data_IF_882668033116
#
_entry.id   IF_882668033116
#
_cell.length_a   1.000
_cell.length_b   1.000
_cell.length_c   1.000
_cell.angle_alpha   90.00
_cell.angle_beta   90.00
_cell.angle_gamma   90.00
#
_symmetry.space_group_name_H-M   'P 1'
#
loop_
_entity.id
_entity.type
_entity.pdbx_description
1 polymer ?
#
# COMPACT_ATOMS: atom_id res chain seq x y z
N UNK A 1 23.25 9.65 46.89
CA UNK A 1 23.01 8.94 45.42
C UNK A 1 22.38 7.85 45.25
N UNK A 2 21.70 7.66 44.41
CA UNK A 2 20.61 6.72 44.59
C UNK A 2 21.27 5.26 44.42
N UNK A 3 21.51 4.14 44.47
CA UNK A 3 21.72 2.84 44.52
C UNK A 3 21.69 2.59 43.15
N UNK A 4 23.17 1.92 42.31
CA UNK A 4 22.89 1.78 40.62
C UNK A 4 21.56 0.42 40.99
N UNK A 5 21.17 0.49 39.94
CA UNK A 5 19.59 -0.13 39.92
C UNK A 5 20.37 -1.65 38.64
N UNK A 6 20.23 -2.81 39.44
CA UNK A 6 20.69 -3.83 38.45
C UNK A 6 18.93 -5.14 38.28
N UNK A 7 18.99 -5.28 37.14
CA UNK A 7 17.70 -6.17 36.21
C UNK A 7 18.31 -7.55 36.68
N UNK A 8 17.92 -8.30 37.12
CA UNK A 8 18.01 -9.73 36.72
C UNK A 8 16.88 -10.90 36.51
N UNK A 9 17.05 -10.71 34.76
CA UNK A 9 15.98 -11.69 33.95
C UNK A 9 16.24 -12.60 34.17
N UNK A 10 15.56 -13.43 33.43
CA UNK A 10 15.12 -15.27 32.78
C UNK A 10 14.16 -15.23 31.98
N UNK A 11 13.96 -16.74 31.81
CA UNK A 11 12.94 -16.78 30.83
C UNK A 11 11.57 -17.26 31.41
N UNK A 12 10.16 -17.24 30.71
CA UNK A 12 9.37 -17.86 31.89
C UNK A 12 9.48 -18.93 32.27
N UNK A 13 9.63 -19.50 33.82
CA UNK A 13 9.66 -20.64 34.33
C UNK A 13 10.88 -20.80 34.69
N UNK A 14 11.97 -19.92 34.91
CA UNK A 14 13.36 -19.56 35.55
C UNK A 14 13.08 -18.76 36.50
N UNK A 15 13.52 -18.93 37.90
CA UNK A 15 13.62 -17.98 39.56
C UNK A 15 14.87 -17.80 39.28
N UNK A 16 15.51 -16.88 38.65
CA UNK A 16 16.37 -16.15 38.73
C UNK A 16 16.63 -15.85 40.46
N UNK A 17 17.59 -16.38 41.33
CA UNK A 17 18.06 -15.90 42.14
C UNK A 17 19.13 -14.93 42.37
N UNK A 18 19.07 -13.96 42.61
CA UNK A 18 20.00 -12.90 42.80
C UNK A 18 21.35 -13.48 43.67
N UNK A 19 21.31 -13.97 44.62
CA UNK A 19 22.13 -13.92 45.96
C UNK A 19 23.18 -15.07 45.00
N UNK A 20 22.62 -16.56 44.30
CA UNK A 20 23.64 -17.61 44.01
C UNK A 20 24.23 -16.77 42.67
N UNK A 21 23.75 -16.40 41.57
CA UNK A 21 25.02 -15.54 40.70
C UNK A 21 25.85 -14.17 41.25
N UNK A 22 26.04 -13.80 42.00
CA UNK A 22 26.50 -12.31 43.04
C UNK A 22 27.78 -13.25 43.70
N UNK A 23 27.51 -14.35 44.05
CA UNK A 23 28.87 -15.37 44.86
C UNK A 23 30.20 -16.05 44.00
N UNK A 24 29.31 -16.37 42.68
CA UNK A 24 30.06 -17.01 41.79
C UNK A 24 31.15 -15.64 40.88
N UNK A 25 30.47 -14.99 40.75
CA UNK A 25 30.80 -14.14 39.89
C UNK A 25 31.95 -12.94 39.96
N UNK A 26 31.71 -12.24 41.14
CA UNK A 26 32.25 -11.41 42.25
C UNK A 26 32.45 -10.05 41.19
N UNK A 27 31.32 -9.46 40.02
CA UNK A 27 31.23 -8.64 39.38
C UNK A 27 30.37 -7.23 40.05
N UNK A 28 30.07 -7.27 41.42
CA UNK A 28 29.16 -6.51 41.63
C UNK A 28 28.83 -6.81 43.38
N UNK A 29 28.45 -5.15 43.46
CA UNK A 29 29.00 -5.36 45.14
C UNK A 29 27.82 -5.51 45.83
N UNK A 30 26.63 -6.60 46.47
CA UNK A 30 25.91 -6.81 46.77
C UNK A 30 25.07 -5.47 47.70
N UNK A 31 26.19 -4.92 48.62
CA UNK A 31 25.86 -3.94 49.33
C UNK A 31 25.88 -2.98 49.14
N UNK A 32 26.24 -1.80 47.50
CA UNK A 32 26.13 -0.96 46.48
C UNK A 32 25.08 -1.29 45.93
N UNK A 33 24.57 -2.02 45.32
CA UNK A 33 23.76 -2.27 44.26
C UNK A 33 22.44 -2.85 44.92
N UNK A 34 21.29 -2.25 44.06
CA UNK A 34 19.67 -2.77 44.53
C UNK A 34 19.66 -3.25 43.30
N UNK A 35 19.43 -4.75 43.52
CA UNK A 35 18.92 -5.92 42.11
C UNK A 35 17.32 -6.21 42.57
N UNK A 36 17.05 -5.77 41.23
CA UNK A 36 15.68 -6.60 41.16
C UNK A 36 15.15 -7.73 40.09
N UNK A 37 14.75 -8.55 40.84
CA UNK A 37 14.24 -9.56 40.10
C UNK A 37 13.15 -9.97 39.04
N UNK A 38 12.87 -10.24 37.72
CA UNK A 38 12.13 -10.22 37.31
C UNK A 38 11.70 -11.30 36.47
N UNK A 39 10.52 -11.90 36.60
CA UNK A 39 10.24 -13.09 36.56
C UNK A 39 9.39 -13.57 34.81
N UNK A 40 9.21 -12.55 34.36
CA UNK A 40 8.72 -12.28 32.79
C UNK A 40 9.42 -11.36 31.85
N UNK A 41 9.56 -11.63 30.41
CA UNK A 41 10.20 -10.24 29.91
C UNK A 41 9.55 -8.91 29.66
N UNK A 42 8.58 -9.17 29.89
CA UNK A 42 7.80 -8.08 29.90
C UNK A 42 7.68 -7.12 31.12
N UNK A 43 7.41 -7.64 32.33
CA UNK A 43 7.83 -6.75 33.62
C UNK A 43 9.19 -6.26 33.80
N UNK A 44 10.45 -6.64 33.02
CA UNK A 44 11.35 -6.23 32.50
C UNK A 44 11.53 -5.11 31.59
N UNK A 45 10.91 -5.43 30.70
CA UNK A 45 10.51 -3.90 29.68
C UNK A 45 9.84 -2.74 30.14
N UNK A 46 9.05 -3.06 31.04
CA UNK A 46 8.25 -2.29 32.14
C UNK A 46 9.12 -1.17 32.86
N UNK A 47 9.80 -1.70 33.62
CA UNK A 47 11.20 -1.79 34.59
C UNK A 47 11.99 -0.68 33.83
N UNK A 48 13.00 -1.33 32.81
CA UNK A 48 13.41 -0.32 32.33
C UNK A 48 13.07 0.91 31.12
N UNK A 49 11.70 0.52 31.03
CA UNK A 49 10.91 1.80 30.78
C UNK A 49 10.67 2.97 31.71
N UNK A 50 10.53 2.25 32.83
CA UNK A 50 10.02 3.40 34.06
C UNK A 50 11.32 3.84 34.78
N UNK A 51 12.49 3.49 34.71
CA UNK A 51 13.40 3.89 35.51
C UNK A 51 14.43 3.98 34.87
N UNK A 52 15.55 4.59 34.95
CA UNK A 52 17.23 3.70 34.60
C UNK A 52 17.54 3.49 35.67
N UNK A 53 18.17 2.13 34.79
CA UNK A 53 18.30 1.07 34.96
C UNK A 53 20.08 1.06 34.66
N UNK A 54 21.11 0.56 35.23
CA UNK A 54 22.39 0.40 35.27
C UNK A 54 22.87 -0.45 34.70
N UNK A 55 22.53 -1.97 34.99
CA UNK A 55 22.60 -3.23 33.64
C UNK A 55 21.50 -4.39 33.65
N UNK A 56 20.94 -4.59 32.97
CA UNK A 56 20.45 -6.37 32.59
C UNK A 56 21.63 -7.39 32.50
N UNK A 57 21.18 -7.97 34.07
CA UNK A 57 21.78 -9.13 34.42
C UNK A 57 21.19 -10.34 33.63
N UNK A 58 21.30 -11.21 32.00
CA UNK A 58 20.54 -12.15 32.00
C UNK A 58 20.44 -13.57 32.40
N UNK A 59 20.00 -13.81 33.18
CA UNK A 59 20.34 -15.15 33.91
C UNK A 59 19.66 -16.55 33.62
N UNK A 60 19.68 -18.16 33.37
CA UNK A 60 19.15 -19.02 33.71
C UNK A 60 19.51 -19.45 32.04
N UNK A 61 17.98 -20.26 31.35
CA UNK A 61 18.82 -21.36 30.17
C UNK A 61 18.93 -19.88 29.02
N UNK A 62 18.71 -19.20 29.12
CA UNK A 62 19.38 -18.16 27.90
C UNK A 62 20.34 -17.66 27.62
N UNK A 63 21.38 -18.32 28.66
CA UNK A 63 22.46 -18.04 28.74
C UNK A 63 23.53 -19.45 27.96
N UNK A 64 22.62 -20.75 28.08
CA UNK A 64 23.20 -21.81 27.60
C UNK A 64 22.87 -21.74 25.73
N UNK A 65 22.45 -20.69 25.15
CA UNK A 65 22.32 -20.91 23.83
C UNK A 65 22.35 -19.81 23.21
N UNK A 66 23.55 -19.64 22.74
CA UNK A 66 24.21 -18.35 22.18
C UNK A 66 23.24 -17.56 21.11
N UNK A 67 22.57 -18.10 19.90
CA UNK A 67 21.48 -17.96 19.14
C UNK A 67 20.39 -16.86 20.03
N UNK A 68 19.94 -17.55 21.18
CA UNK A 68 18.85 -16.52 21.59
C UNK A 68 19.32 -15.14 22.49
N UNK A 69 20.86 -15.46 22.72
CA UNK A 69 21.56 -14.29 23.06
C UNK A 69 21.74 -13.35 21.73
N UNK A 70 21.97 -13.84 21.12
CA UNK A 70 22.47 -12.91 20.05
C UNK A 70 20.55 -12.00 19.28
N UNK A 71 20.06 -12.96 19.10
CA UNK A 71 18.56 -12.50 18.95
C UNK A 71 17.96 -11.68 19.48
N UNK A 72 18.14 -11.30 21.22
CA UNK A 72 17.83 -10.85 22.00
C UNK A 72 18.27 -9.43 21.66
N UNK A 73 20.02 -9.47 21.29
CA UNK A 73 20.50 -8.14 21.39
C UNK A 73 20.17 -7.59 20.18
N UNK A 74 20.33 -8.87 19.07
CA UNK A 74 19.78 -8.01 17.60
C UNK A 74 18.52 -7.69 16.92
N UNK A 75 17.34 -8.10 18.03
CA UNK A 75 15.99 -7.83 17.93
C UNK A 75 15.72 -6.36 17.63
N UNK A 76 16.50 -5.31 18.71
CA UNK A 76 15.32 -4.05 18.15
C UNK A 76 16.42 -3.42 17.28
N UNK A 77 17.20 -3.57 16.37
CA UNK A 77 18.19 -3.26 15.41
C UNK A 77 17.65 -3.75 14.24
N UNK A 78 16.91 -5.18 14.15
CA UNK A 78 16.32 -5.80 12.88
C UNK A 78 15.22 -4.95 13.25
N UNK A 79 14.12 -4.85 14.01
CA UNK A 79 13.03 -3.97 13.54
C UNK A 79 12.89 -2.56 13.67
N UNK A 80 14.01 -1.80 13.76
CA UNK A 80 14.39 -0.75 13.74
C UNK A 80 14.48 -0.47 11.89
N UNK A 81 15.45 -1.12 11.35
CA UNK A 81 15.18 -1.18 10.01
C UNK A 81 14.73 -2.36 9.46
N UNK A 82 13.25 -2.67 9.65
CA UNK A 82 12.36 -3.85 8.60
C UNK A 82 11.80 -2.73 8.13
N UNK A 83 11.71 -3.28 6.95
CA UNK A 83 10.94 -2.03 5.92
C UNK A 83 9.73 -1.68 6.09
N UNK A 84 9.08 -2.29 6.96
CA UNK A 84 7.49 -2.18 6.99
C UNK A 84 7.64 -1.30 8.13
N UNK A 85 6.54 -0.85 8.69
CA UNK A 85 5.43 -0.32 9.73
C UNK A 85 5.79 -1.21 11.30
N UNK A 86 6.04 -1.25 12.12
CA UNK A 86 5.66 -2.14 12.97
C UNK A 86 5.91 -1.53 14.52
N UNK A 87 4.38 -1.89 14.95
CA UNK A 87 3.85 -1.78 16.60
C UNK A 87 3.96 -2.85 17.47
N UNK A 88 4.64 -2.67 18.48
CA UNK A 88 3.82 -3.55 19.63
C UNK A 88 2.27 -2.52 20.11
N UNK A 89 1.65 -3.18 20.26
CA UNK A 89 -0.01 -3.23 20.96
C UNK A 89 -0.28 -3.29 22.22
N UNK A 90 -0.76 -2.98 23.40
CA UNK A 90 -1.77 -3.83 24.67
C UNK A 90 -2.91 -4.36 24.30
N UNK A 91 -3.39 -5.33 24.94
CA UNK A 91 -4.94 -5.43 25.05
C UNK A 91 -6.28 -4.84 24.38
N UNK A 92 -5.97 -3.46 24.83
CA UNK A 92 -6.66 -2.30 24.50
C UNK A 92 -6.23 -1.22 22.94
N UNK A 93 -5.26 -1.80 22.08
CA UNK A 93 -4.94 -1.43 21.04
C UNK A 93 -4.15 0.05 21.20
N UNK A 94 -3.40 0.63 22.69
CA UNK A 94 -2.63 1.25 22.69
C UNK A 94 -1.15 1.05 22.36
N UNK A 95 -0.41 1.66 21.88
CA UNK A 95 0.65 1.79 21.16
C UNK A 95 2.01 1.95 22.45
N UNK A 96 2.64 0.56 22.31
CA UNK A 96 3.63 0.11 23.36
C UNK A 96 4.98 0.69 23.14
N UNK A 97 5.48 0.63 21.93
CA UNK A 97 6.38 0.44 20.81
C UNK A 97 5.72 0.72 19.34
N UNK A 98 6.86 1.41 18.52
CA UNK A 98 6.79 1.21 17.38
C UNK A 98 8.31 2.00 16.69
N UNK A 99 8.45 1.71 15.75
CA UNK A 99 9.78 1.79 15.03
C UNK A 99 9.62 3.38 13.98
N UNK A 100 10.63 4.20 13.48
CA UNK A 100 10.78 5.11 12.83
C UNK A 100 9.99 5.15 11.71
N UNK A 101 9.78 4.29 10.88
CA UNK A 101 8.62 4.29 9.77
C UNK A 101 7.38 4.43 10.07
N UNK A 102 6.91 3.99 11.34
CA UNK A 102 5.78 3.44 11.89
C UNK A 102 5.87 5.29 12.65
N UNK A 103 6.15 5.55 13.06
CA UNK A 103 6.22 6.88 14.07
C UNK A 103 6.17 7.95 12.95
N UNK A 104 6.57 7.86 12.21
CA UNK A 104 6.73 8.80 10.67
C UNK A 104 5.04 9.21 10.12
N UNK A 105 4.60 7.80 10.46
CA UNK A 105 2.79 7.56 9.69
C UNK A 105 2.31 8.42 11.18
N UNK A 106 2.16 8.55 12.31
CA UNK A 106 1.83 9.19 13.04
C UNK A 106 1.77 10.56 12.73
N UNK A 107 0.58 11.52 13.01
CA UNK A 107 0.05 12.59 12.73
C UNK A 107 0.92 14.01 14.11
N UNK A 108 2.05 13.75 14.10
CA UNK A 108 2.78 14.48 15.72
C UNK A 108 2.95 14.25 16.81
N UNK A 109 1.80 12.81 16.61
CA UNK A 109 1.70 12.90 18.26
C UNK A 109 2.45 11.98 18.67
N UNK A 110 3.08 12.10 19.95
CA UNK A 110 3.67 11.26 20.85
C UNK A 110 3.27 10.12 21.25
N UNK A 111 4.13 8.96 20.67
CA UNK A 111 3.12 7.68 21.14
C UNK A 111 3.71 7.07 22.85
N UNK A 112 3.45 8.12 23.40
CA UNK A 112 3.48 7.14 25.02
C UNK A 112 1.55 7.75 25.46
N UNK A 113 1.25 6.30 25.56
CA UNK A 113 -0.21 5.98 25.31
C UNK A 113 -1.56 6.33 24.73
N UNK A 114 -0.83 6.86 23.31
CA UNK A 114 -1.89 6.55 22.37
C UNK A 114 -2.67 5.24 21.53
N UNK A 115 -4.17 5.53 21.52
CA UNK A 115 -4.98 4.85 20.98
C UNK A 115 -4.28 4.40 19.18
N UNK A 116 -3.95 3.27 18.52
CA UNK A 116 -3.19 3.03 17.66
C UNK A 116 -4.11 3.81 16.30
N UNK A 117 -5.42 3.12 16.65
CA UNK A 117 -5.87 4.11 15.39
C UNK A 117 -6.22 5.94 15.33
N UNK A 118 -6.28 6.27 16.30
CA UNK A 118 -6.14 7.54 16.77
C UNK A 118 -4.66 8.40 16.17
N UNK A 119 -3.61 7.31 16.68
CA UNK A 119 -2.38 8.21 16.73
C UNK A 119 -1.99 8.16 14.88
N UNK A 120 -2.92 6.76 14.16
CA UNK A 120 -2.86 6.97 12.67
C UNK A 120 -4.09 8.13 11.87
N UNK A 121 -4.52 8.91 12.65
CA UNK A 121 -6.11 9.61 12.31
C UNK A 121 -6.76 9.19 12.21
N UNK A 122 -7.27 8.47 12.69
CA UNK A 122 -8.81 7.57 13.13
C UNK A 122 -9.50 7.32 11.15
N UNK A 123 -8.48 5.93 10.36
CA UNK A 123 -8.59 5.82 9.04
C UNK A 123 -9.41 4.68 9.14
N UNK A 124 -10.58 5.07 7.85
CA UNK A 124 -11.63 3.68 7.50
C UNK A 124 -11.05 2.89 6.77
N UNK A 125 -12.13 1.63 6.82
CA UNK A 125 -11.43 0.25 6.45
C UNK A 125 -11.96 0.17 5.10
N UNK A 126 -10.81 0.45 3.64
CA UNK A 126 -11.18 -0.03 2.75
C UNK A 126 -11.82 -1.13 2.09
N UNK A 127 -13.25 -1.72 2.54
CA UNK A 127 -14.15 -2.65 2.02
C UNK A 127 -14.04 -2.61 0.68
N UNK A 128 -14.21 -3.68 0.01
CA UNK A 128 -14.96 -3.82 -1.48
C UNK A 128 -16.22 -3.39 -1.54
N UNK A 129 -16.85 -3.59 -0.69
CA UNK A 129 -18.49 -2.32 -0.72
C UNK A 129 -18.93 -1.31 -0.20
N UNK A 130 -17.32 -0.47 -0.49
CA UNK A 130 -17.02 0.90 0.09
C UNK A 130 -16.76 1.21 1.64
N UNK A 131 -15.90 2.24 1.40
CA UNK A 131 -14.82 2.58 2.92
C UNK A 131 -16.55 2.61 4.40
N UNK A 132 -16.07 1.65 5.37
CA UNK A 132 -16.35 1.61 6.79
C UNK A 132 -15.66 2.07 7.71
N UNK A 133 -16.21 1.96 9.50
CA UNK A 133 -15.19 2.01 10.67
C UNK A 133 -14.80 0.39 10.53
N UNK A 134 -13.25 0.59 11.42
CA UNK A 134 -13.04 -0.83 11.55
C UNK A 134 -13.54 -1.82 11.97
N UNK A 135 -13.58 -2.99 12.06
CA UNK A 135 -14.43 -3.54 13.28
C UNK A 135 -13.90 -4.01 14.76
N UNK A 136 -14.32 -3.71 15.41
CA UNK A 136 -13.89 -3.80 17.14
C UNK A 136 -12.58 -4.82 17.54
N UNK A 137 -12.98 -5.92 16.32
CA UNK A 137 -12.60 -7.10 16.83
C UNK A 137 -11.02 -7.32 16.43
N UNK A 138 -10.28 -6.13 15.35
CA UNK A 138 -9.28 -6.34 14.02
C UNK A 138 -7.86 -6.48 14.79
N UNK A 139 -7.80 -6.23 16.38
CA UNK A 139 -6.80 -6.84 16.62
C UNK A 139 -6.82 -8.45 17.55
N UNK A 140 -7.53 -8.87 17.56
CA UNK A 140 -7.91 -10.03 17.93
C UNK A 140 -8.13 -10.72 16.73
N UNK A 141 -8.70 -10.78 15.76
CA UNK A 141 -9.29 -11.32 14.72
C UNK A 141 -8.04 -12.64 13.95
N UNK A 142 -8.35 -13.82 14.41
CA UNK A 142 -7.13 -14.55 13.73
C UNK A 142 -7.41 -14.77 12.65
N UNK A 143 -9.07 -14.52 12.25
CA UNK A 143 -9.59 -14.77 10.79
C UNK A 143 -8.74 -13.84 9.89
N UNK A 144 -8.87 -12.35 10.22
CA UNK A 144 -8.50 -11.50 9.68
C UNK A 144 -6.87 -11.17 9.00
N UNK A 145 -6.19 -12.08 10.00
CA UNK A 145 -4.72 -12.88 9.71
C UNK A 145 -4.71 -13.50 9.05
N UNK A 146 -5.71 -14.43 8.32
CA UNK A 146 -5.36 -15.74 7.91
C UNK A 146 -5.62 -15.30 6.48
N UNK A 147 -6.78 -14.46 6.41
CA UNK A 147 -7.71 -13.71 5.09
C UNK A 147 -6.51 -12.62 4.78
N UNK A 148 -5.15 -12.64 4.88
CA UNK A 148 -4.51 -11.95 4.62
C UNK A 148 -4.32 -9.99 5.54
N UNK A 149 -4.96 -9.91 6.28
CA UNK A 149 -5.31 -8.30 6.84
C UNK A 149 -5.85 -7.56 6.60
N UNK A 150 -5.93 -5.85 6.69
CA UNK A 150 -7.18 -5.43 6.75
C UNK A 150 -6.43 -3.75 5.59
N UNK A 151 -6.99 -3.40 4.48
CA UNK A 151 -6.92 -1.82 3.63
C UNK A 151 -7.20 -1.05 4.55
N UNK A 152 -6.52 -0.02 4.73
CA UNK A 152 -6.74 1.45 5.31
C UNK A 152 -6.98 1.70 4.84
N UNK A 153 -7.84 3.25 4.41
CA UNK A 153 -8.20 4.39 3.89
C UNK A 153 -7.64 4.94 4.81
N UNK A 154 -6.41 5.91 4.65
CA UNK A 154 -5.97 7.18 5.08
C UNK A 154 -6.46 8.73 4.94
N UNK A 155 -7.07 9.89 5.78
CA UNK A 155 -7.35 10.88 6.09
C UNK A 155 -6.70 11.78 4.47
N UNK A 156 -5.18 11.14 4.24
CA UNK A 156 -4.56 11.90 3.22
C UNK A 156 -5.01 10.99 1.81
N UNK A 157 -5.47 10.27 1.56
CA UNK A 157 -6.25 9.05 0.54
C UNK A 157 -4.62 8.28 0.51
N UNK A 158 -3.74 7.95 1.59
CA UNK A 158 -3.33 6.31 0.89
C UNK A 158 -3.86 5.50 1.82
N UNK A 159 -3.55 4.52 1.18
CA UNK A 159 -3.72 3.18 1.30
C UNK A 159 -3.18 2.22 2.47
N UNK A 160 -2.85 2.05 3.38
CA UNK A 160 -2.06 1.27 4.23
C UNK A 160 -2.62 0.00 4.42
N UNK A 161 -1.88 -1.19 4.29
CA UNK A 161 -2.08 -2.84 4.78
C UNK A 161 -1.56 -2.90 6.00
N UNK A 162 -2.40 -3.33 7.51
CA UNK A 162 -2.43 -3.70 8.42
C UNK A 162 -3.14 -4.90 8.67
N UNK A 163 -1.61 -5.54 9.17
CA UNK A 163 -1.68 -6.97 10.21
C UNK A 163 -1.20 -6.79 11.27
N UNK A 164 -2.20 -7.89 12.12
CA UNK A 164 -2.29 -7.98 13.28
C UNK A 164 -1.97 -9.37 13.67
N UNK A 165 -0.90 -9.82 14.51
CA UNK A 165 -0.70 -11.06 15.04
C UNK A 165 -0.89 -11.09 16.53
N UNK A 166 -1.59 -11.43 17.09
CA UNK A 166 -1.76 -11.52 18.82
C UNK A 166 -0.42 -12.36 19.24
N UNK A 167 -0.21 -11.67 20.42
CA UNK A 167 1.51 -12.06 21.08
C UNK A 167 0.92 -12.60 22.49
N UNK A 168 1.60 -13.10 23.08
CA UNK A 168 1.44 -13.52 24.64
C UNK A 168 1.60 -12.33 25.55
N UNK A 169 1.43 -12.58 26.93
CA UNK A 169 1.10 -11.49 27.89
C UNK A 169 2.47 -10.62 27.75
N UNK A 170 1.73 -9.58 27.79
CA UNK A 170 2.63 -7.75 28.05
C UNK A 170 2.10 -7.18 29.68
N UNK A 171 2.40 -7.48 31.11
CA UNK A 171 1.99 -6.85 32.20
C UNK A 171 1.88 -5.14 31.75
N UNK A 172 0.51 -4.50 32.17
CA UNK A 172 0.58 -3.38 32.31
C UNK A 172 1.37 -3.30 33.68
N UNK A 173 1.90 -1.65 33.80
CA UNK A 173 2.37 -1.26 34.39
C UNK A 173 1.12 -0.60 35.68
N UNK A 174 1.61 -1.06 36.61
CA UNK A 174 1.42 -0.90 38.08
C UNK A 174 0.18 -1.87 38.82
N UNK A 175 -0.03 -3.18 38.37
CA UNK A 175 -0.51 -4.02 39.38
C UNK A 175 -0.32 -5.32 39.25
N UNK A 176 0.23 -6.10 40.43
CA UNK A 176 -0.09 -7.49 40.89
C UNK A 176 0.14 -7.88 42.19
N UNK A 177 -0.92 -7.67 43.00
CA UNK A 177 -1.60 -8.19 43.80
C UNK A 177 -2.05 -9.63 43.97
N UNK A 178 -1.96 -10.34 44.72
CA UNK A 178 -2.10 -12.14 44.62
C UNK A 178 -3.19 -12.39 43.90
N UNK A 179 -3.28 -13.86 43.07
CA UNK A 179 -4.29 -14.22 42.66
C UNK A 179 -5.23 -14.35 41.81
N UNK A 180 -4.37 -14.89 40.61
CA UNK A 180 -6.22 -15.52 39.58
C UNK A 180 -5.30 -16.31 38.42
N UNK A 181 -5.60 -17.03 37.87
CA UNK A 181 -5.32 -18.40 36.96
C UNK A 181 -4.90 -17.19 36.01
N UNK A 182 -3.69 -18.30 34.75
CA UNK A 182 -3.53 -17.84 33.81
C UNK A 182 -4.49 -17.83 32.76
N UNK A 183 -5.62 -16.84 32.70
CA UNK A 183 -6.27 -16.56 31.39
C UNK A 183 -5.61 -17.00 30.47
N UNK A 184 -6.34 -17.44 28.62
CA UNK A 184 -5.37 -17.88 27.71
C UNK A 184 -5.73 -16.34 26.84
N UNK A 185 -5.53 -15.15 27.34
CA UNK A 185 -5.94 -14.08 26.93
C UNK A 185 -4.68 -13.23 26.20
N UNK A 186 -4.46 -13.27 24.56
CA UNK A 186 -3.60 -12.40 24.42
C UNK A 186 -2.90 -10.86 25.05
N UNK A 187 -2.22 -10.89 26.03
CA UNK A 187 -2.62 -9.33 26.43
C UNK A 187 -1.70 -8.11 25.77
N UNK A 188 -1.16 -9.02 24.21
CA UNK A 188 -0.86 -7.68 23.56
C UNK A 188 -0.68 -8.38 21.78
N UNK A 189 -0.66 -7.29 20.62
CA UNK A 189 -0.30 -7.60 19.21
C UNK A 189 0.80 -7.01 18.61
N UNK A 190 1.29 -7.52 17.89
CA UNK A 190 2.25 -7.42 17.00
C UNK A 190 1.67 -6.62 15.56
N UNK A 191 1.90 -5.31 15.23
CA UNK A 191 1.01 -5.33 14.22
C UNK A 191 2.29 -4.50 13.21
N UNK A 192 2.02 -4.63 12.05
CA UNK A 192 2.85 -4.65 10.69
C UNK A 192 1.71 -4.24 9.64
N UNK A 193 2.11 -2.88 9.12
CA UNK A 193 1.91 -1.69 8.41
C UNK A 193 2.78 -1.79 7.31
N UNK A 194 2.24 -1.49 5.96
CA UNK A 194 2.52 -1.35 4.62
C UNK A 194 2.23 -0.09 4.11
N UNK A 195 2.82 0.23 3.30
CA UNK A 195 2.12 1.52 2.43
C UNK A 195 1.97 0.81 1.31
N UNK A 196 0.78 -0.20 1.01
CA UNK A 196 -0.14 -0.43 -0.55
C UNK A 196 -0.53 0.66 -1.37
N UNK A 197 -0.70 2.08 -1.47
CA UNK A 197 -1.02 3.17 -2.15
C UNK A 197 -1.12 3.00 -3.69
N UNK A 198 0.61 2.78 -4.02
CA UNK A 198 0.57 2.72 -5.56
C UNK A 198 -0.18 1.18 -5.71
N UNK A 199 0.24 -0.19 -5.30
CA UNK A 199 -0.44 -1.22 -5.64
C UNK A 199 -2.21 -1.05 -5.97
N UNK A 200 -2.78 -0.56 -4.79
CA UNK A 200 -4.11 -0.30 -5.00
C UNK A 200 -4.41 1.10 -5.99
N UNK A 201 -4.02 1.90 -6.48
CA UNK A 201 -4.20 2.31 -7.51
C UNK A 201 -4.14 2.14 -8.54
N UNK A 202 -2.83 1.01 -9.17
CA UNK A 202 -3.23 0.07 -9.98
C UNK A 202 -4.15 -0.28 -10.26
N UNK A 203 -4.49 -0.99 -9.43
CA UNK A 203 -5.41 -1.79 -9.46
C UNK A 203 -6.80 -1.29 -9.62
N UNK A 204 -7.31 -0.61 -8.67
CA UNK A 204 -8.36 0.49 -8.67
C UNK A 204 -8.48 0.91 -10.41
N UNK A 205 -7.23 1.93 -11.03
CA UNK A 205 -7.03 2.21 -12.32
C UNK A 205 -7.34 0.21 -13.66
N UNK A 206 -7.10 -0.65 -13.34
CA UNK A 206 -7.49 -1.71 -14.12
C UNK A 206 -9.25 -2.37 -13.81
N UNK A 207 -9.21 -1.98 -12.41
CA UNK A 207 -10.82 -1.79 -12.60
C UNK A 207 -11.53 -1.42 -13.19
N UNK A 208 -11.41 -0.53 -12.69
CA UNK A 208 -12.00 1.27 -13.37
C UNK A 208 -12.17 0.80 -15.29
N UNK A 209 -10.50 0.42 -15.44
CA UNK A 209 -10.75 0.28 -16.83
C UNK A 209 -11.58 -0.79 -17.86
N UNK A 210 -11.83 -1.94 -16.80
CA UNK A 210 -12.10 -3.21 -17.23
C UNK A 210 -13.63 -3.12 -17.03
N UNK A 211 -14.41 -2.08 -16.05
CA UNK A 211 -15.83 -2.14 -16.36
C UNK A 211 -16.18 -1.27 -17.03
N UNK A 212 -15.50 0.21 -17.58
CA UNK A 212 -15.74 1.01 -18.60
C UNK A 212 -15.64 0.05 -19.90
N UNK A 213 -14.74 -0.59 -20.08
CA UNK A 213 -14.71 -1.90 -21.29
C UNK A 213 -16.59 -2.72 -21.19
N UNK A 214 -16.95 -2.89 -20.19
CA UNK A 214 -17.79 -3.69 -20.10
C UNK A 214 -19.08 -2.89 -19.98
N UNK A 215 -19.20 -1.73 -19.86
CA UNK A 215 -20.04 -0.98 -20.00
C UNK A 215 -20.32 -0.01 -21.79
N UNK A 216 -19.53 -0.14 -22.37
CA UNK A 216 -18.97 0.30 -23.60
C UNK A 216 -19.67 -0.99 -24.48
N UNK A 217 -19.47 -2.06 -23.85
CA UNK A 217 -20.28 -3.54 -24.87
C UNK A 217 -21.51 -3.83 -24.34
N UNK A 218 -21.77 -3.19 -23.12
CA UNK A 218 -23.32 -3.67 -22.89
C UNK A 218 -24.48 -2.62 -23.25
N UNK A 219 -24.59 -2.70 -24.63
CA UNK A 219 -25.55 -2.03 -25.41
C UNK A 219 -26.43 -2.39 -25.61
N UNK A 220 -27.86 -2.72 -25.21
CA UNK A 220 -28.08 -4.08 -25.22
C UNK A 220 -29.17 -4.02 -26.58
N UNK A 221 -29.50 -5.21 -27.46
CA UNK A 221 -29.62 -5.00 -28.52
C UNK A 221 -31.02 -4.30 -28.63
N UNK A 222 -31.77 -4.50 -27.74
CA UNK A 222 -32.75 -3.20 -27.59
C UNK A 222 -33.31 -1.77 -27.59
N UNK A 223 -31.67 -1.20 -26.93
CA UNK A 223 -31.54 -0.07 -26.75
C UNK A 223 -31.05 0.32 -28.44
N UNK A 224 -30.20 -0.45 -29.07
CA UNK A 224 -29.53 -0.59 -30.72
C UNK A 224 -30.89 -0.52 -31.48
N UNK A 225 -31.77 -1.74 -31.23
CA UNK A 225 -32.72 -1.77 -32.10
C UNK A 225 -33.78 -0.53 -32.52
N UNK A 226 -34.04 0.48 -31.54
CA UNK A 226 -34.57 2.16 -31.14
C UNK A 226 -33.74 2.97 -32.43
N UNK A 227 -32.55 3.29 -32.09
CA UNK A 227 -31.66 4.51 -32.64
C UNK A 227 -31.32 4.03 -34.10
N UNK A 228 -31.53 5.16 -34.74
CA UNK A 228 -31.05 5.46 -36.22
C UNK A 228 -29.20 4.94 -36.36
N UNK A 229 -28.14 4.80 -37.14
CA UNK A 229 -27.07 4.49 -37.07
C UNK A 229 -26.30 5.95 -36.78
N UNK A 230 -27.11 6.98 -36.84
CA UNK A 230 -26.25 8.48 -36.38
C UNK A 230 -26.33 8.43 -34.69
N UNK A 231 -27.49 7.95 -34.00
CA UNK A 231 -27.22 7.83 -32.78
C UNK A 231 -26.49 7.49 -31.78
N UNK A 232 -26.29 6.10 -32.83
CA UNK A 232 -25.68 5.11 -32.37
C UNK A 232 -24.00 5.21 -32.10
N UNK A 233 -23.34 6.26 -33.39
CA UNK A 233 -22.08 6.87 -33.53
C UNK A 233 -22.12 7.62 -32.72
N UNK A 234 -23.22 8.76 -32.44
CA UNK A 234 -22.84 9.68 -31.03
C UNK A 234 -22.88 9.07 -29.74
N UNK A 235 -23.80 7.98 -29.56
CA UNK A 235 -23.65 7.41 -27.67
C UNK A 235 -22.10 6.86 -28.01
N UNK A 236 -21.46 6.24 -28.77
CA UNK A 236 -20.25 6.05 -28.65
C UNK A 236 -19.43 6.75 -29.03
N UNK A 237 -19.61 8.16 -29.56
CA UNK A 237 -18.61 8.95 -29.42
C UNK A 237 -18.26 9.71 -27.80
N UNK A 238 -20.11 9.77 -27.70
CA UNK A 238 -20.08 10.40 -26.15
C UNK A 238 -19.49 9.65 -24.78
N UNK A 239 -19.29 8.31 -25.07
CA UNK A 239 -18.91 6.96 -24.13
C UNK A 239 -17.61 6.97 -23.86
N UNK A 240 -16.91 7.21 -25.32
CA UNK A 240 -15.44 7.06 -25.49
C UNK A 240 -14.81 8.06 -25.10
N UNK A 241 -15.26 9.36 -25.35
CA UNK A 241 -14.70 11.07 -24.71
C UNK A 241 -15.16 10.46 -22.74
N UNK A 242 -16.55 10.37 -22.31
CA UNK A 242 -16.16 10.17 -21.27
C UNK A 242 -15.19 9.09 -20.57
N UNK A 243 -15.05 8.27 -20.63
CA UNK A 243 -14.17 6.81 -20.30
C UNK A 243 -12.75 7.64 -20.60
N UNK A 244 -12.30 7.91 -22.21
CA UNK A 244 -10.85 9.03 -22.21
C UNK A 244 -10.75 9.53 -21.19
N UNK A 245 -11.77 10.61 -21.34
CA UNK A 245 -11.09 12.58 -20.10
C UNK A 245 -11.08 11.42 -18.47
N UNK A 246 -12.14 11.40 -17.84
CA UNK A 246 -12.37 11.06 -16.67
C UNK A 246 -11.46 9.93 -16.06
N UNK A 247 -11.90 8.86 -16.82
CA UNK A 247 -10.62 7.63 -16.19
C UNK A 247 -9.45 7.32 -16.73
N UNK A 248 -9.02 7.76 -17.99
CA UNK A 248 -7.88 7.80 -18.77
C UNK A 248 -6.87 9.12 -18.54
N UNK A 249 -7.82 10.26 -18.39
CA UNK A 249 -7.36 11.55 -18.52
C UNK A 249 -6.06 12.30 -19.27
N UNK A 250 -6.93 11.21 -21.10
CA UNK A 250 -6.79 12.17 -22.28
C UNK A 250 -7.54 13.63 -22.73
N UNK A 251 -6.59 14.04 -22.81
CA UNK A 251 -7.74 15.11 -23.23
C UNK A 251 -7.36 15.57 -24.78
N UNK A 252 -6.24 15.29 -25.06
CA UNK A 252 -6.42 14.98 -26.72
C UNK A 252 -6.45 13.81 -27.01
N UNK A 253 -7.38 13.47 -28.44
CA UNK A 253 -7.46 11.64 -29.10
C UNK A 253 -8.14 12.19 -30.60
N UNK A 254 -7.76 11.08 -30.85
CA UNK A 254 -8.43 10.88 -32.63
C UNK A 254 -8.62 9.30 -32.83
N UNK A 255 -10.12 9.41 -33.29
CA UNK A 255 -10.01 8.04 -33.63
C UNK A 255 -10.46 8.66 -35.40
N UNK A 256 -9.98 6.99 -36.26
CA UNK A 256 -10.33 7.23 -37.53
C UNK A 256 -10.59 5.59 -38.18
N UNK A 257 -11.01 6.02 -38.98
CA UNK A 257 -12.00 4.29 -39.32
C UNK A 257 -11.38 4.42 -40.94
N UNK A 258 -11.05 2.84 -41.06
CA UNK A 258 -10.02 2.80 -42.33
C UNK A 258 -11.27 2.07 -43.13
N UNK A 259 -11.15 3.02 -44.47
CA UNK A 259 -11.94 2.74 -45.60
C UNK A 259 -10.88 1.68 -46.35
N UNK A 260 -11.69 0.59 -46.53
CA UNK A 260 -10.83 -0.69 -47.21
C UNK A 260 -10.43 -0.41 -48.95
N UNK A 261 -11.67 0.06 -49.32
CA UNK A 261 -11.64 0.03 -50.85
C UNK A 261 -10.42 1.80 -51.12
N UNK A 262 -10.45 2.29 -50.68
CA UNK A 262 -9.26 3.69 -50.67
C UNK A 262 -8.51 3.29 -50.01
N UNK A 263 -8.18 2.86 -48.99
CA UNK A 263 -7.27 2.57 -47.80
C UNK A 263 -6.95 3.60 -46.76
N UNK A 264 -8.16 4.66 -47.21
CA UNK A 264 -8.36 6.50 -46.24
C UNK A 264 -8.72 5.97 -45.01
N UNK A 265 -7.96 6.93 -44.21
CA UNK A 265 -8.70 7.31 -42.98
C UNK A 265 -9.58 8.26 -42.81
N UNK A 266 -10.44 7.43 -42.45
CA UNK A 266 -11.75 8.70 -42.20
C UNK A 266 -12.22 8.99 -40.97
N UNK A 267 -12.22 10.20 -40.38
CA UNK A 267 -12.25 10.75 -39.24
C UNK A 267 -13.37 10.22 -38.40
N UNK A 268 -13.73 9.93 -37.70
CA UNK A 268 -14.70 9.03 -36.69
C UNK A 268 -15.03 10.16 -35.35
N UNK A 269 -13.73 10.81 -34.57
CA UNK A 269 -14.16 11.34 -33.68
C UNK A 269 -12.71 12.37 -33.37
N UNK A 270 -12.35 13.29 -33.16
CA UNK A 270 -11.50 14.14 -32.99
C UNK A 270 -11.63 15.15 -31.65
N UNK A 271 -11.23 15.47 -30.61
CA UNK A 271 -11.07 15.75 -29.49
C UNK A 271 -9.74 16.45 -28.70
N UNK A 272 -9.45 17.86 -28.34
CA UNK A 272 -8.39 18.70 -28.41
C UNK A 272 -7.51 18.30 -30.02
N UNK A 273 -7.58 17.86 -30.65
CA UNK A 273 -7.05 18.48 -31.72
C UNK A 273 -7.29 19.60 -32.59
N UNK A 274 -6.33 19.93 -33.35
CA UNK A 274 -5.77 21.07 -34.12
C UNK A 274 -6.65 20.65 -35.33
N UNK A 275 -7.69 21.86 -35.81
CA UNK A 275 -8.85 21.64 -36.96
C UNK A 275 -7.65 21.37 -38.01
N UNK A 276 -6.66 21.75 -38.30
CA UNK A 276 -5.96 21.44 -39.75
C UNK A 276 -4.96 19.94 -39.37
N UNK A 277 -4.92 19.42 -38.22
CA UNK A 277 -5.19 18.14 -37.83
C UNK A 277 -6.42 16.98 -38.42
N UNK A 278 -7.46 17.54 -37.80
CA UNK A 278 -8.69 16.94 -37.80
C UNK A 278 -8.94 16.52 -39.47
N UNK A 279 -8.69 18.08 -40.11
CA UNK A 279 -9.30 17.68 -41.69
C UNK A 279 -7.91 17.03 -42.28
N UNK A 280 -6.76 16.44 -42.03
CA UNK A 280 -6.00 16.00 -42.44
C UNK A 280 -6.05 14.65 -43.12
N UNK A 281 -6.05 14.87 -44.58
CA UNK A 281 -6.26 13.66 -45.47
C UNK A 281 -5.35 12.54 -45.03
N UNK A 282 -5.42 11.62 -44.19
CA UNK A 282 -4.51 10.54 -44.04
C UNK A 282 -4.75 8.97 -44.97
N UNK A 283 -3.79 7.92 -44.86
CA UNK A 283 -3.56 6.57 -45.50
C UNK A 283 -3.50 5.53 -44.81
N UNK A 284 -3.74 4.56 -45.15
CA UNK A 284 -3.06 3.81 -44.32
C UNK A 284 -1.81 3.10 -45.08
N UNK A 285 -0.35 4.12 -44.66
CA UNK A 285 0.94 3.70 -45.15
C UNK A 285 1.52 3.78 -44.14
N UNK A 286 2.76 3.43 -44.63
CA UNK A 286 4.08 2.93 -43.43
C UNK A 286 4.49 4.60 -43.42
N UNK A 287 4.70 5.22 -44.61
CA UNK A 287 5.36 6.46 -44.60
C UNK A 287 4.82 7.60 -44.95
N UNK A 288 5.01 8.84 -44.87
CA UNK A 288 4.45 10.03 -45.12
C UNK A 288 2.77 10.24 -44.84
N UNK A 289 2.35 9.29 -43.69
CA UNK A 289 1.20 9.74 -43.22
C UNK A 289 1.25 9.71 -41.50
N UNK A 290 2.42 9.60 -40.99
CA UNK A 290 2.52 9.77 -39.98
C UNK A 290 2.50 8.42 -38.68
N UNK A 291 2.62 8.73 -37.43
CA UNK A 291 1.94 7.67 -36.77
C UNK A 291 0.34 6.71 -37.05
N UNK A 292 0.18 7.64 -37.45
CA UNK A 292 -1.69 6.91 -37.55
C UNK A 292 -1.74 6.27 -39.02
N UNK A 293 -0.75 6.89 -39.80
CA UNK A 293 -0.93 6.02 -41.19
C UNK A 293 -0.25 4.69 -41.03
N UNK A 294 0.95 4.89 -40.29
CA UNK A 294 1.94 3.74 -39.78
C UNK A 294 1.10 2.19 -39.46
N UNK A 295 0.83 2.53 -38.04
CA UNK A 295 -0.37 2.04 -37.14
C UNK A 295 -1.25 1.11 -37.60
N UNK A 296 -2.07 2.13 -38.64
CA UNK A 296 -3.08 1.48 -39.70
C UNK A 296 -2.94 0.42 -40.70
N UNK A 297 -1.54 0.71 -41.48
CA UNK A 297 -1.08 0.00 -42.29
C UNK A 297 -0.59 -1.18 -41.39
N UNK A 298 0.48 -1.70 -40.39
CA UNK A 298 0.79 -2.34 -40.20
C UNK A 298 0.14 -3.39 -38.91
N UNK A 299 -0.85 -2.46 -38.06
CA UNK A 299 -1.58 -3.31 -37.11
C UNK A 299 -0.74 -3.34 -35.86
N UNK A 300 0.77 -2.19 -36.27
CA UNK A 300 1.30 -2.42 -34.46
C UNK A 300 1.35 -1.25 -34.13
N UNK A 301 0.72 -1.21 -32.74
CA UNK A 301 0.50 -0.02 -31.76
C UNK A 301 2.18 0.82 -31.56
N UNK A 302 2.32 1.84 -31.71
CA UNK A 302 3.45 2.95 -31.85
C UNK A 302 2.96 3.88 -30.76
N UNK A 303 4.21 4.18 -29.79
CA UNK A 303 4.34 5.15 -28.62
C UNK A 303 5.21 5.52 -29.44
N UNK A 304 5.38 6.90 -28.98
CA UNK A 304 6.35 7.87 -29.28
C UNK A 304 6.28 8.86 -27.63
N UNK A 305 7.74 8.61 -27.32
CA UNK A 305 7.83 9.60 -25.61
C UNK A 305 8.59 11.07 -26.06
N UNK A 306 8.82 11.18 -27.05
CA UNK A 306 9.48 12.65 -27.75
C UNK A 306 9.15 12.55 -29.04
N UNK A 307 8.17 13.42 -29.15
CA UNK A 307 7.50 14.15 -30.68
C UNK A 307 8.62 14.96 -31.06
N UNK A 308 9.66 15.83 -30.84
CA UNK A 308 10.48 16.36 -31.30
C UNK A 308 11.63 15.65 -32.34
N UNK A 309 11.88 14.40 -31.37
CA UNK A 309 12.66 13.59 -32.39
C UNK A 309 12.11 12.76 -33.32
N UNK A 310 10.61 12.22 -33.31
CA UNK A 310 10.47 11.39 -33.98
C UNK A 310 9.81 12.01 -35.37
N UNK A 311 10.16 11.41 -36.40
CA UNK A 311 10.20 11.31 -38.13
C UNK A 311 8.84 11.09 -38.52
N UNK A 312 8.45 10.43 -37.31
CA UNK A 312 6.27 10.12 -37.99
C UNK A 312 5.68 10.63 -37.23
N UNK A 313 6.12 11.40 -36.02
CA UNK A 313 5.32 11.94 -35.60
C UNK A 313 4.10 13.45 -36.30
N UNK A 314 3.53 13.47 -36.24
CA UNK A 314 2.90 14.59 -37.05
C UNK A 314 1.59 15.28 -36.01
N UNK A 315 2.06 16.40 -35.76
CA UNK A 315 1.41 17.11 -34.99
C UNK A 315 -0.39 16.96 -34.73
N UNK A 316 -1.05 16.71 -34.21
CA UNK A 316 -2.43 16.51 -33.55
C UNK A 316 -2.90 17.70 -33.17
N UNK A 317 -2.37 18.00 -31.84
CA UNK A 317 -2.18 19.05 -30.58
C UNK A 317 -1.67 19.76 -30.77
N UNK A 318 -1.29 20.96 -30.29
CA UNK A 318 -0.03 22.17 -29.87
C UNK A 318 0.45 21.85 -29.22
N UNK A 319 1.52 21.39 -29.27
CA UNK A 319 2.86 21.01 -28.20
C UNK A 319 2.64 20.14 -27.62
N UNK A 320 2.31 18.62 -28.91
CA UNK A 320 2.29 17.97 -27.87
C UNK A 320 3.67 17.16 -27.66
N UNK A 321 4.14 16.40 -26.58
CA UNK A 321 5.17 15.89 -26.13
C UNK A 321 5.47 14.55 -26.48
N UNK A 322 4.30 13.98 -26.50
CA UNK A 322 4.46 12.39 -26.13
C UNK A 322 2.88 11.88 -27.24
N UNK A 323 3.09 10.69 -27.09
CA UNK A 323 1.75 10.10 -27.85
C UNK A 323 1.33 8.58 -28.10
N UNK A 324 0.43 8.00 -28.14
CA UNK A 324 0.67 7.00 -27.98
C UNK A 324 -0.54 6.19 -29.30
N UNK A 325 -0.35 5.69 -30.36
CA UNK A 325 -1.15 5.47 -31.47
C UNK A 325 -1.55 3.89 -31.76
N UNK A 326 -2.66 3.38 -31.83
CA UNK A 326 -3.10 2.13 -31.51
C UNK A 326 -4.13 1.05 -32.25
N UNK A 327 -4.23 0.25 -33.04
CA UNK A 327 -4.97 0.06 -34.05
C UNK A 327 -6.51 -0.78 -33.10
N UNK A 328 -7.47 -0.16 -34.12
CA UNK A 328 -8.68 -1.05 -33.94
C UNK A 328 -8.77 -2.20 -34.54
N UNK A 329 -9.01 -3.59 -33.96
CA UNK A 329 -8.71 -4.50 -34.95
C UNK A 329 -10.47 -5.38 -34.88
N UNK A 330 -10.72 -5.59 -35.41
CA UNK A 330 -12.14 -6.62 -35.75
C UNK A 330 -11.76 -7.79 -35.76
N UNK A 331 -11.55 -8.77 -35.01
CA UNK A 331 -10.81 -10.22 -35.26
C UNK A 331 -9.33 -9.88 -34.97
N UNK A 332 -8.50 -10.27 -36.88
CA UNK A 332 -7.20 -9.75 -36.58
C UNK A 332 -7.18 -8.91 -38.11
N UNK A 333 -7.87 -8.38 -38.08
CA UNK A 333 -7.84 -6.98 -39.34
C UNK A 333 -8.18 -5.84 -38.22
N UNK A 334 -7.46 -4.86 -39.06
CA UNK A 334 -7.27 -3.29 -38.97
C UNK A 334 -8.53 -2.69 -39.18
N UNK A 335 -9.13 -1.91 -38.41
CA UNK A 335 -10.47 -1.22 -38.97
C UNK A 335 -10.42 0.29 -38.95
N UNK A 336 -9.52 0.40 -38.32
CA UNK A 336 -8.62 1.77 -37.83
C UNK A 336 -7.88 2.48 -36.68
N UNK A 337 -7.45 3.57 -36.25
CA UNK A 337 -6.83 4.04 -35.07
C UNK A 337 -7.04 4.17 -34.22
N UNK A 338 -6.59 4.35 -33.11
CA UNK A 338 -7.21 4.96 -31.70
C UNK A 338 -5.37 5.95 -31.56
N UNK A 339 -5.39 7.32 -31.79
CA UNK A 339 -4.47 7.89 -31.26
C UNK A 339 -4.63 8.55 -29.80
N UNK A 340 -3.87 9.06 -29.29
CA UNK A 340 -4.07 10.03 -27.65
C UNK A 340 -2.66 11.04 -28.14
N UNK A 341 -2.88 12.37 -27.81
CA UNK A 341 -1.70 12.86 -27.53
C UNK A 341 -1.53 13.57 -26.11
N UNK A 342 -0.18 13.88 -25.63
CA UNK A 342 -0.01 14.54 -24.22
C UNK A 342 0.83 16.06 -24.69
N UNK A 343 0.13 16.78 -24.41
CA UNK A 343 1.39 18.43 -23.86
C UNK A 343 1.97 18.20 -23.09
N UNK A 344 1.79 17.12 -21.81
CA UNK A 344 2.56 16.91 -21.13
C UNK A 344 3.84 16.43 -21.17
#
# INVERSE_FOLDING_TARGET
MSKPKIIVAGIPGDKPSAPEFIETTGLFNPEECDFVSVDTPADMVAMVASQPVTAVLLAGQITTKPETVAALLMGPTILEHFPDGVALLDSRGRVLWANDILESLFDGQKIASADFLTALGTPNWAHPSGDRSLPSTWLDNEASAESGGLVLRMPDDRFLHLQSSPLFCVPPPGLQGMDEKPGNSPEGSVVVVRDVTRTMLEQQKRAAIHQAGQTLADLTPTELADMTVQERIELLKSNIIYYSKDLLKFDVLEIRLLDKQTSRLEPLLAEGMQPEAESRVLFAREENNGVTGYVAATGRSYFCDNTIEDIRFLEGCKGAKSSITVPLLMHTEVIGTFNVESPE
#
